data_IF_872549884800
#
_entry.id   IF_872549884800
#
_cell.length_a   1.000
_cell.length_b   1.000
_cell.length_c   1.000
_cell.angle_alpha   90.00
_cell.angle_beta   90.00
_cell.angle_gamma   90.00
#
_symmetry.space_group_name_H-M   'P 1'
#
loop_
_entity.id
_entity.type
_entity.pdbx_description
1 polymer ?
#
# COMPACT_ATOMS: atom_id res chain seq x y z
N UNK A 1 4.05 -2.81 -25.74
CA UNK A 1 3.37 -1.37 -25.26
C UNK A 1 4.82 -1.05 -23.83
N UNK A 2 5.48 -1.95 -23.45
CA UNK A 2 6.22 -1.99 -21.98
C UNK A 2 7.55 -1.03 -22.59
N UNK A 3 7.86 -1.41 -23.55
CA UNK A 3 9.33 -0.30 -24.25
C UNK A 3 9.13 1.39 -24.13
N UNK A 4 7.99 1.49 -24.82
CA UNK A 4 7.84 2.72 -25.33
C UNK A 4 6.98 3.64 -23.97
N UNK A 5 6.82 2.64 -22.86
CA UNK A 5 5.92 3.37 -22.00
C UNK A 5 7.09 3.46 -20.61
N UNK A 6 8.32 2.43 -20.29
CA UNK A 6 8.68 2.56 -19.50
C UNK A 6 10.46 3.14 -19.82
N UNK A 7 10.36 4.15 -20.84
CA UNK A 7 11.65 4.41 -21.68
C UNK A 7 11.41 5.91 -21.61
N UNK A 8 10.16 6.72 -21.43
CA UNK A 8 10.25 7.99 -21.73
C UNK A 8 10.09 8.74 -20.42
N UNK A 9 11.45 9.00 -20.39
CA UNK A 9 11.62 10.43 -19.44
C UNK A 9 11.41 11.48 -18.78
N UNK A 10 10.53 12.33 -20.33
CA UNK A 10 9.70 13.62 -19.81
C UNK A 10 8.94 14.18 -20.69
N UNK A 11 8.59 13.15 -21.92
CA UNK A 11 7.15 13.58 -22.73
C UNK A 11 6.93 12.08 -23.44
N UNK A 12 5.66 11.68 -23.61
CA UNK A 12 5.26 10.62 -24.43
C UNK A 12 3.99 11.11 -25.13
N UNK A 13 4.01 11.50 -26.69
CA UNK A 13 3.20 11.48 -27.46
C UNK A 13 2.53 10.19 -27.61
N UNK A 14 1.25 10.15 -27.79
CA UNK A 14 0.61 8.55 -28.10
C UNK A 14 -0.80 8.97 -29.57
N UNK A 15 0.11 8.77 -31.23
CA UNK A 15 -0.55 9.15 -32.19
C UNK A 15 -0.98 7.84 -31.95
N UNK A 16 -2.80 7.44 -32.74
CA UNK A 16 -3.32 6.73 -33.08
C UNK A 16 -4.42 6.55 -34.10
N UNK A 17 -4.55 5.87 -35.32
CA UNK A 17 -5.92 6.30 -35.90
C UNK A 17 -6.94 5.42 -35.86
N UNK A 18 -7.27 4.62 -34.38
CA UNK A 18 -8.12 4.65 -33.78
C UNK A 18 -8.37 4.81 -32.33
N UNK A 19 -9.86 5.01 -31.80
CA UNK A 19 -9.55 5.33 -29.88
C UNK A 19 -9.71 3.88 -29.66
N UNK A 20 -9.87 4.19 -28.16
CA UNK A 20 -10.57 2.96 -27.07
C UNK A 20 -12.21 2.32 -27.55
N UNK A 21 -12.66 3.64 -27.91
CA UNK A 21 -14.01 2.68 -27.96
C UNK A 21 -14.24 1.85 -29.31
N UNK A 22 -13.48 1.72 -30.26
CA UNK A 22 -13.00 1.09 -31.56
C UNK A 22 -12.63 0.05 -31.48
N UNK A 23 -12.33 -0.59 -30.07
CA UNK A 23 -11.90 -2.07 -29.56
C UNK A 23 -12.94 -2.58 -29.15
N UNK A 24 -13.46 -3.82 -28.97
CA UNK A 24 -14.10 -4.76 -28.82
C UNK A 24 -13.58 -5.66 -27.74
N UNK A 25 -13.45 -5.50 -26.55
CA UNK A 25 -13.11 -6.24 -25.35
C UNK A 25 -13.38 -7.59 -25.16
N UNK A 26 -14.79 -7.80 -25.93
CA UNK A 26 -15.96 -9.22 -25.76
C UNK A 26 -15.00 -10.45 -26.44
N UNK A 27 -14.25 -9.75 -27.62
CA UNK A 27 -13.40 -10.81 -28.54
C UNK A 27 -12.01 -11.23 -27.89
N UNK A 28 -11.65 -10.53 -26.80
CA UNK A 28 -10.34 -10.16 -26.61
C UNK A 28 -9.82 -10.85 -25.02
N UNK A 29 -9.08 -12.03 -24.77
CA UNK A 29 -8.89 -12.93 -23.59
C UNK A 29 -8.13 -11.92 -22.04
N UNK A 30 -8.48 -12.13 -21.52
CA UNK A 30 -8.25 -11.02 -20.46
C UNK A 30 -6.50 -10.68 -19.90
N UNK A 31 -5.99 -10.01 -19.71
CA UNK A 31 -4.37 -9.81 -19.69
C UNK A 31 -3.70 -9.70 -20.56
N UNK A 32 -4.15 -9.60 -21.62
CA UNK A 32 -3.32 -9.77 -23.34
C UNK A 32 -3.05 -7.84 -23.23
N UNK A 33 -1.91 -7.79 -23.76
CA UNK A 33 -1.53 -6.64 -24.49
C UNK A 33 -1.95 -5.59 -25.18
N UNK A 34 -3.32 -6.12 -25.83
CA UNK A 34 -4.39 -5.75 -26.39
C UNK A 34 -5.21 -4.50 -25.57
N UNK A 35 -5.79 -5.58 -24.17
CA UNK A 35 -6.54 -4.83 -22.98
C UNK A 35 -5.99 -3.53 -22.48
N UNK A 36 -4.29 -3.89 -22.46
CA UNK A 36 -3.76 -3.22 -21.79
C UNK A 36 -3.61 -1.38 -22.79
N UNK A 37 -3.57 -1.79 -24.04
CA UNK A 37 -3.56 -0.91 -25.20
C UNK A 37 -5.09 -0.06 -25.07
N UNK A 38 -5.75 -0.44 -24.55
CA UNK A 38 -7.20 -0.15 -25.07
C UNK A 38 -7.25 1.07 -24.01
N UNK A 39 -7.06 0.38 -22.44
CA UNK A 39 -6.21 0.89 -21.11
C UNK A 39 -6.05 2.36 -21.41
N UNK A 40 -4.65 1.88 -21.79
CA UNK A 40 -3.97 3.31 -22.43
C UNK A 40 -4.53 4.44 -23.50
N UNK A 41 -5.16 3.91 -24.11
CA UNK A 41 -5.78 5.02 -25.17
C UNK A 41 -6.75 5.58 -24.57
N UNK A 42 -7.56 5.14 -23.46
CA UNK A 42 -8.65 5.56 -22.91
C UNK A 42 -7.62 6.36 -21.61
N UNK A 43 -6.92 6.43 -21.17
CA UNK A 43 -5.98 6.92 -20.12
C UNK A 43 -5.18 8.23 -21.26
N UNK A 44 -4.85 7.85 -22.14
CA UNK A 44 -4.24 8.95 -23.18
C UNK A 44 -5.54 10.53 -23.63
N UNK A 45 -6.76 9.84 -24.10
CA UNK A 45 -8.09 9.99 -24.28
C UNK A 45 -9.05 10.87 -23.70
N UNK A 46 -8.62 10.22 -21.58
CA UNK A 46 -9.18 11.52 -20.89
C UNK A 46 -8.09 11.97 -20.44
N UNK A 47 -6.28 12.86 -20.54
CA UNK A 47 -5.94 13.16 -20.40
C UNK A 47 -5.55 13.06 -18.72
N UNK A 48 -5.32 11.75 -18.36
CA UNK A 48 -4.81 10.66 -17.89
C UNK A 48 -6.11 10.53 -16.65
N UNK A 49 -7.01 11.10 -16.35
CA UNK A 49 -8.17 11.30 -16.38
C UNK A 49 -8.53 10.02 -15.67
N UNK A 50 -8.98 9.18 -16.26
CA UNK A 50 -9.40 7.79 -16.85
C UNK A 50 -8.36 6.76 -16.83
N UNK A 51 -7.76 6.31 -15.74
CA UNK A 51 -7.39 5.10 -15.89
C UNK A 51 -8.57 3.63 -16.13
N UNK A 52 -9.90 3.41 -16.85
CA UNK A 52 -10.65 3.10 -16.84
C UNK A 52 -10.31 1.66 -16.88
N UNK A 53 -11.26 1.40 -15.60
CA UNK A 53 -11.56 -0.20 -15.32
C UNK A 53 -10.34 -0.69 -14.75
N UNK A 54 -9.69 -0.45 -13.55
CA UNK A 54 -9.01 -0.57 -12.54
C UNK A 54 -9.99 -1.85 -12.29
N UNK A 55 -9.75 -2.80 -12.92
CA UNK A 55 -10.94 -3.70 -12.82
C UNK A 55 -10.57 -4.35 -11.23
N UNK A 56 -12.37 -4.37 -10.00
CA UNK A 56 -12.28 -5.10 -9.47
C UNK A 56 -11.65 -6.75 -9.87
N UNK A 57 -10.63 -7.04 -9.46
CA UNK A 57 -9.55 -8.75 -10.44
C UNK A 57 -10.31 -10.04 -10.48
N UNK A 58 -11.83 -9.76 -10.04
CA UNK A 58 -12.51 -11.03 -9.73
C UNK A 58 -12.28 -11.89 -8.61
N UNK A 59 -10.98 -12.06 -8.01
CA UNK A 59 -10.09 -12.85 -6.87
C UNK A 59 -11.29 -12.55 -5.91
N UNK A 60 -12.01 -13.47 -5.13
CA UNK A 60 -12.47 -13.73 -3.86
C UNK A 60 -11.10 -12.69 -2.79
N UNK A 61 -11.70 -12.29 -1.90
CA UNK A 61 -11.23 -12.20 -0.33
C UNK A 61 -10.85 -13.05 0.26
N UNK A 62 -10.22 -12.99 1.02
CA UNK A 62 -9.50 -13.99 1.89
C UNK A 62 -10.73 -14.30 3.11
N UNK A 63 -10.92 -14.49 4.04
CA UNK A 63 -11.64 -14.49 5.48
C UNK A 63 -11.10 -13.42 6.18
N UNK A 64 -9.87 -13.41 6.33
CA UNK A 64 -9.47 -11.93 7.41
C UNK A 64 -9.73 -10.39 6.30
N UNK A 65 -9.67 -10.43 4.86
CA UNK A 65 -10.09 -9.30 4.66
C UNK A 65 -11.61 -9.54 3.84
N UNK A 66 -12.14 -10.31 4.20
CA UNK A 66 -13.67 -10.08 3.71
C UNK A 66 -14.31 -9.82 5.54
N UNK A 67 -14.10 -10.15 6.28
CA UNK A 67 -14.18 -9.82 7.42
C UNK A 67 -13.97 -7.94 7.86
N UNK A 68 -12.54 -7.64 7.67
CA UNK A 68 -12.35 -5.99 7.18
C UNK A 68 -13.71 -5.66 6.01
N UNK A 69 -13.82 -5.96 5.14
CA UNK A 69 -14.59 -5.23 3.92
C UNK A 69 -16.12 -5.26 4.87
N UNK A 70 -16.63 -6.22 5.42
CA UNK A 70 -18.08 -6.43 6.02
C UNK A 70 -17.91 -5.20 7.01
N UNK A 71 -17.10 -5.44 7.86
CA UNK A 71 -16.60 -4.62 8.89
C UNK A 71 -17.35 -2.97 8.21
N UNK A 72 -16.28 -2.14 7.62
CA UNK A 72 -16.22 -1.14 6.90
C UNK A 72 -17.43 -0.76 6.34
N UNK A 73 -17.79 -1.41 5.56
CA UNK A 73 -19.03 -1.13 4.93
C UNK A 73 -20.01 -1.17 5.60
N UNK A 74 -20.46 -1.72 6.76
CA UNK A 74 -21.55 -1.54 7.70
C UNK A 74 -21.36 -0.44 8.48
N UNK A 75 -19.99 0.39 8.33
CA UNK A 75 -19.44 1.97 8.95
C UNK A 75 -20.00 2.92 7.85
N UNK A 76 -20.88 2.54 6.73
CA UNK A 76 -21.07 3.24 5.67
C UNK A 76 -20.03 3.78 4.82
N UNK A 77 -18.58 3.16 4.79
CA UNK A 77 -17.87 3.41 3.98
C UNK A 77 -17.85 2.80 2.95
N UNK A 78 -17.92 2.93 1.32
CA UNK A 78 -17.77 3.18 0.05
C UNK A 78 -16.38 2.27 -0.68
N UNK A 79 -16.53 0.73 -0.63
CA UNK A 79 -15.54 0.03 -0.60
C UNK A 79 -15.59 -0.33 -1.95
N UNK A 80 -14.45 -0.51 -2.75
CA UNK A 80 -13.78 -1.44 -3.84
C UNK A 80 -13.15 -2.43 -3.52
N UNK A 81 -13.30 -3.91 -3.25
CA UNK A 81 -12.59 -5.04 -3.40
C UNK A 81 -11.68 -5.21 -4.34
N UNK A 82 -10.37 -5.55 -4.22
CA UNK A 82 -8.78 -6.20 -5.36
C UNK A 82 -8.66 -5.35 -6.31
N UNK A 83 -8.43 -3.90 -5.98
CA UNK A 83 -8.69 -3.20 -7.27
C UNK A 83 -6.78 -2.92 -7.73
N UNK A 84 -6.83 -3.28 -8.65
CA UNK A 84 -5.69 -3.42 -9.60
C UNK A 84 -5.33 -4.27 -11.01
N UNK A 85 -3.99 -4.95 -11.26
CA UNK A 85 -3.89 -5.36 -12.02
C UNK A 85 -2.53 -6.47 -11.71
N UNK A 86 -2.41 -7.75 -11.91
CA UNK A 86 -1.67 -8.97 -11.97
C UNK A 86 -1.22 -9.04 -10.36
N UNK A 87 0.01 -8.62 -10.14
CA UNK A 87 0.47 -8.47 -8.97
C UNK A 87 0.61 -7.01 -7.81
N UNK A 88 0.18 -6.33 -8.42
CA UNK A 88 -0.31 -5.01 -7.68
C UNK A 88 -1.71 -4.45 -7.63
N UNK A 89 -2.25 -4.98 -6.43
CA UNK A 89 -3.71 -4.99 -6.39
C UNK A 89 -3.74 -4.18 -4.63
N UNK A 90 -4.56 -3.14 -4.67
CA UNK A 90 -5.07 -2.45 -3.20
C UNK A 90 -6.16 -4.02 -2.67
N UNK A 91 -6.12 -4.12 -1.88
CA UNK A 91 -7.05 -5.22 -1.15
C UNK A 91 -8.43 -4.59 -1.43
N UNK A 92 -8.46 -3.32 -0.67
CA UNK A 92 -9.59 -2.21 -0.53
C UNK A 92 -9.60 -1.28 -0.77
N UNK A 93 -10.58 -0.61 -1.60
CA UNK A 93 -10.34 1.14 -2.11
C UNK A 93 -11.31 1.65 -1.51
N UNK A 94 -11.72 2.88 -0.64
CA UNK A 94 -12.67 3.71 -0.26
C UNK A 94 -13.22 5.06 -1.42
N UNK A 95 -13.79 4.93 -2.00
CA UNK A 95 -14.50 5.95 -2.70
C UNK A 95 -14.76 6.91 -1.62
N UNK A 96 -14.87 8.28 -2.31
CA UNK A 96 -15.69 9.84 -2.00
C UNK A 96 -16.72 9.52 -1.37
N UNK A 97 -17.51 9.81 -0.56
CA UNK A 97 -19.14 9.66 -0.50
C UNK A 97 -19.99 10.95 -1.19
N UNK A 98 -19.46 11.34 -1.87
CA UNK A 98 -20.13 12.33 -2.83
C UNK A 98 -19.87 12.66 -3.64
N UNK A 99 -18.78 11.99 -4.15
CA UNK A 99 -18.16 12.04 -5.30
C UNK A 99 -17.99 11.12 -6.14
N UNK A 100 -18.51 10.40 -6.65
CA UNK A 100 -18.54 8.80 -7.33
C UNK A 100 -16.81 8.43 -7.98
N UNK A 101 -16.55 7.57 -8.19
CA UNK A 101 -15.36 7.06 -9.01
C UNK A 101 -14.26 8.41 -8.38
N UNK A 102 -14.18 9.24 -7.42
CA UNK A 102 -12.78 9.46 -6.48
C UNK A 102 -12.52 8.79 -5.65
N UNK A 103 -11.33 8.17 -5.67
CA UNK A 103 -10.82 7.24 -4.93
C UNK A 103 -9.55 7.82 -3.56
N UNK A 104 -10.06 8.33 -2.66
CA UNK A 104 -9.52 8.61 -1.36
C UNK A 104 -8.47 7.78 -0.49
N UNK A 105 -8.50 6.43 0.13
CA UNK A 105 -8.22 5.79 0.75
C UNK A 105 -8.24 4.20 0.21
N UNK A 106 -6.74 3.68 0.10
CA UNK A 106 -6.31 2.24 -0.17
C UNK A 106 -6.42 1.90 1.16
N UNK A 107 -6.80 0.82 1.29
CA UNK A 107 -6.74 -0.02 2.79
C UNK A 107 -5.91 -1.11 2.17
N UNK A 108 -4.75 -1.52 2.64
CA UNK A 108 -3.89 -2.73 2.53
C UNK A 108 -4.19 -3.40 3.99
N UNK A 109 -4.81 -4.98 3.70
CA UNK A 109 -4.92 -6.06 4.44
C UNK A 109 -3.44 -6.78 4.69
N UNK A 110 -2.62 -7.03 5.51
CA UNK A 110 -1.63 -8.37 5.85
C UNK A 110 -1.98 -9.26 5.81
N UNK A 111 -2.47 -9.86 4.61
CA UNK A 111 -3.16 -11.34 4.58
C UNK A 111 -1.69 -12.25 4.12
N UNK A 112 -1.15 -12.37 5.06
CA UNK A 112 -0.18 -13.52 4.73
C UNK A 112 0.99 -14.18 3.95
N UNK A 113 1.09 -13.37 2.54
CA UNK A 113 1.66 -13.21 1.19
C UNK A 113 2.26 -12.25 1.37
N UNK A 114 3.45 -11.86 1.74
CA UNK A 114 4.69 -11.32 1.84
C UNK A 114 5.71 -11.53 1.44
N UNK A 115 6.24 -12.38 0.41
CA UNK A 115 7.66 -12.63 0.09
C UNK A 115 7.78 -11.72 -1.56
N UNK A 116 8.36 -10.75 -1.46
CA UNK A 116 9.17 -9.91 -2.75
C UNK A 116 10.42 -9.88 -2.22
N UNK A 117 10.79 -9.90 -3.69
CA UNK A 117 12.68 -9.76 -3.91
C UNK A 117 12.78 -8.32 -3.56
N UNK A 118 14.17 -7.98 -3.56
CA UNK A 118 14.41 -6.38 -3.49
C UNK A 118 13.70 -5.68 -4.64
N UNK A 119 13.75 -5.87 -5.84
CA UNK A 119 13.67 -5.33 -6.73
C UNK A 119 11.69 -5.02 -6.93
N UNK A 120 10.98 -6.31 -5.87
CA UNK A 120 9.89 -5.67 -5.99
C UNK A 120 9.37 -4.51 -4.99
N UNK A 121 10.28 -4.71 -4.43
CA UNK A 121 10.19 -3.47 -2.68
C UNK A 121 10.22 -2.35 -3.50
N UNK A 122 11.03 -1.69 -4.11
CA UNK A 122 11.30 -0.52 -4.81
C UNK A 122 10.22 0.21 -5.36
N UNK A 123 9.88 -1.02 -6.39
CA UNK A 123 8.60 -0.83 -7.19
C UNK A 123 7.05 -0.49 -6.28
N UNK A 124 6.87 -1.06 -5.25
CA UNK A 124 5.77 -0.93 -4.51
C UNK A 124 5.90 0.24 -3.53
N UNK A 125 6.89 0.64 -3.14
CA UNK A 125 7.49 1.97 -3.04
C UNK A 125 6.97 3.22 -4.14
N UNK A 126 7.77 3.24 -5.16
CA UNK A 126 7.14 4.09 -6.16
C UNK A 126 5.86 4.02 -6.76
N UNK A 127 5.13 2.45 -6.56
CA UNK A 127 3.54 2.67 -6.93
C UNK A 127 3.10 3.60 -5.90
N UNK A 128 3.09 3.27 -4.30
CA UNK A 128 2.83 4.09 -3.44
C UNK A 128 2.81 5.59 -3.58
N UNK A 129 3.87 6.04 -3.39
CA UNK A 129 4.34 7.32 -3.90
C UNK A 129 3.70 8.17 -5.18
N UNK A 130 3.50 7.20 -5.89
CA UNK A 130 2.68 7.52 -7.63
C UNK A 130 1.47 7.82 -7.04
N UNK A 131 0.58 7.08 -6.15
CA UNK A 131 -0.81 6.56 -5.84
C UNK A 131 -0.65 8.12 -4.71
N UNK A 132 0.16 8.24 -3.17
CA UNK A 132 -0.27 9.33 -2.87
C UNK A 132 0.05 11.12 -3.57
N UNK A 133 0.98 11.03 -4.76
CA UNK A 133 0.98 12.45 -5.30
C UNK A 133 0.00 12.26 -5.93
N UNK A 134 -0.96 11.62 -6.49
CA UNK A 134 -2.47 11.81 -7.34
C UNK A 134 -3.31 11.79 -6.23
N UNK A 135 -3.09 11.90 -4.80
CA UNK A 135 -3.93 12.53 -3.92
C UNK A 135 -4.89 11.46 -3.07
N UNK A 136 -3.84 10.02 -3.01
CA UNK A 136 -4.91 8.53 -2.23
C UNK A 136 -4.07 8.80 -0.80
N UNK A 137 -4.64 8.25 0.09
CA UNK A 137 -4.26 8.11 1.31
C UNK A 137 -4.41 6.47 1.30
N UNK A 138 -3.13 6.05 2.07
CA UNK A 138 -2.73 4.77 2.84
C UNK A 138 -3.37 4.41 3.94
N UNK A 139 -3.60 3.23 4.31
CA UNK A 139 -3.96 2.72 5.44
C UNK A 139 -4.14 1.34 5.63
N UNK A 140 -3.39 0.69 6.96
CA UNK A 140 -2.98 -0.77 7.10
C UNK A 140 -3.61 -1.39 8.16
N UNK A 141 -3.71 -2.36 7.70
CA UNK A 141 -5.34 -3.52 9.15
C UNK A 141 -4.10 -4.28 8.82
N UNK A 142 -3.45 -4.56 10.28
CA UNK A 142 -2.74 -5.84 10.71
C UNK A 142 -4.03 -6.79 11.34
N UNK A 143 -3.78 -8.42 10.76
CA UNK A 143 -4.50 -9.64 11.10
C UNK A 143 -4.42 -9.52 12.44
N UNK A 144 -2.99 -9.30 13.24
CA UNK A 144 -2.90 -9.87 14.70
C UNK A 144 -3.60 -8.75 15.33
N UNK A 145 -3.42 -7.58 15.20
CA UNK A 145 -4.27 -6.10 14.98
C UNK A 145 -5.88 -6.82 15.20
N UNK A 146 -6.18 -6.53 14.27
CA UNK A 146 -7.60 -6.71 14.21
C UNK A 146 -8.23 -8.40 14.93
N UNK A 147 -7.55 -9.33 15.18
CA UNK A 147 -8.13 -10.37 16.14
C UNK A 147 -8.08 -9.98 17.48
N UNK A 148 -6.64 -9.65 17.92
CA UNK A 148 -7.11 -8.58 19.22
C UNK A 148 -8.11 -8.07 19.41
N UNK A 149 -8.37 -6.83 18.74
CA UNK A 149 -8.72 -5.24 19.12
C UNK A 149 -9.59 -4.52 17.93
N UNK A 150 -9.95 -5.71 17.09
CA UNK A 150 -11.30 -5.55 16.19
C UNK A 150 -11.47 -4.14 16.34
N UNK A 151 -12.36 -3.70 17.23
CA UNK A 151 -13.04 -2.43 17.32
C UNK A 151 -12.29 -1.36 17.38
N UNK A 152 -11.23 -1.11 17.94
CA UNK A 152 -10.17 -0.32 17.56
C UNK A 152 -9.32 -0.03 16.11
N UNK A 153 -9.45 -1.08 15.58
CA UNK A 153 -8.98 -1.37 13.76
C UNK A 153 -10.27 -0.81 13.02
N UNK A 154 -11.51 -1.38 13.33
CA UNK A 154 -12.61 -0.74 13.00
C UNK A 154 -12.64 1.25 13.01
N UNK A 155 -12.24 1.15 14.46
CA UNK A 155 -12.56 3.24 14.61
C UNK A 155 -11.27 3.47 13.92
N UNK A 156 -10.26 3.40 13.74
CA UNK A 156 -9.11 4.19 13.08
C UNK A 156 -9.19 3.99 11.41
N UNK A 157 -9.50 2.85 11.05
CA UNK A 157 -9.81 2.55 9.68
C UNK A 157 -11.04 4.08 9.07
N UNK A 158 -11.94 4.05 9.93
CA UNK A 158 -13.07 4.86 9.74
C UNK A 158 -12.64 6.47 10.03
N UNK A 159 -11.09 6.73 11.16
CA UNK A 159 -10.78 7.86 11.12
C UNK A 159 -9.96 8.11 10.22
N UNK A 160 -9.49 7.18 9.55
CA UNK A 160 -8.77 7.32 8.25
C UNK A 160 -9.15 8.10 7.18
N UNK A 161 -10.56 7.33 7.10
CA UNK A 161 -11.17 7.45 5.96
C UNK A 161 -11.76 9.24 5.98
N UNK A 162 -12.46 9.15 6.93
CA UNK A 162 -12.49 10.71 6.99
C UNK A 162 -11.39 11.93 7.05
N UNK A 163 -10.67 11.66 7.37
CA UNK A 163 -8.92 12.17 7.16
C UNK A 163 -8.78 12.66 5.50
N UNK A 164 -8.84 10.89 4.88
CA UNK A 164 -8.73 11.15 3.75
C UNK A 164 -9.73 12.03 2.80
N UNK A 165 -10.80 11.85 3.39
CA UNK A 165 -11.77 12.80 2.33
C UNK A 165 -11.94 14.12 2.83
N UNK A 166 -11.68 14.42 4.19
CA UNK A 166 -11.06 15.77 4.82
C UNK A 166 -9.81 16.38 3.58
N UNK A 167 -8.73 15.72 3.67
CA UNK A 167 -7.97 15.43 2.68
C UNK A 167 -8.52 16.14 1.02
N UNK A 168 -9.19 15.26 0.53
CA UNK A 168 -10.00 15.52 -0.99
C UNK A 168 -10.70 16.81 -1.00
N UNK A 169 -11.14 17.32 -0.15
CA UNK A 169 -12.14 18.46 0.00
C UNK A 169 -11.25 19.28 -0.09
N UNK A 170 -10.88 19.79 0.71
CA UNK A 170 -9.35 20.76 1.04
C UNK A 170 -8.75 20.80 0.10
N UNK A 171 -8.46 19.84 -0.69
CA UNK A 171 -7.11 19.93 -2.04
C UNK A 171 -7.67 20.78 -3.16
N UNK A 172 -9.23 21.21 -3.37
CA UNK A 172 -9.45 21.85 -4.24
C UNK A 172 -9.35 20.94 -6.01
N UNK A 173 -9.08 19.83 -5.60
CA UNK A 173 -8.69 19.54 -7.29
C UNK A 173 -10.45 19.16 -7.83
N UNK A 174 -10.39 19.54 -8.68
CA UNK A 174 -11.10 18.80 -9.75
C UNK A 174 -10.97 17.55 -9.72
N UNK A 175 -11.68 16.20 -10.67
CA UNK A 175 -11.90 14.88 -9.93
C UNK A 175 -10.43 14.40 -10.99
N UNK A 176 -9.35 15.01 -11.56
CA UNK A 176 -7.69 14.94 -10.96
C UNK A 176 -7.72 16.55 -11.35
N UNK A 177 -6.05 16.85 -10.92
CA UNK A 177 -5.96 18.30 -10.59
C UNK A 177 -5.75 18.32 -11.90
N UNK A 178 -5.61 19.28 -12.63
CA UNK A 178 -4.84 19.64 -13.80
C UNK A 178 -3.47 20.90 -13.10
N UNK A 179 -2.33 20.41 -13.16
CA UNK A 179 -1.33 21.49 -12.88
C UNK A 179 -0.45 21.00 -13.72
N UNK A 180 0.08 21.61 -14.55
CA UNK A 180 1.24 22.34 -15.62
C UNK A 180 2.55 21.66 -14.57
N UNK A 181 3.24 21.25 -14.79
CA UNK A 181 4.48 21.06 -14.00
C UNK A 181 5.36 22.79 -13.88
N UNK A 182 5.67 23.19 -12.47
CA UNK A 182 6.34 23.81 -12.58
C UNK A 182 7.75 22.98 -12.72
N UNK A 183 8.63 23.77 -13.33
CA UNK A 183 10.58 23.70 -13.28
C UNK A 183 10.78 23.44 -11.75
N UNK A 184 11.44 21.98 -11.98
CA UNK A 184 12.22 21.77 -10.30
C UNK A 184 13.22 22.95 -10.03
N UNK A 185 12.71 22.96 -8.54
CA UNK A 185 13.38 23.73 -7.72
C UNK A 185 14.32 23.01 -6.69
N UNK A 186 15.12 22.43 -6.57
CA UNK A 186 15.68 21.90 -5.27
C UNK A 186 16.07 22.18 -4.09
N UNK A 187 14.74 22.33 -3.27
CA UNK A 187 14.91 22.78 -2.09
C UNK A 187 14.25 21.42 -0.83
N UNK A 188 14.31 21.51 0.24
CA UNK A 188 13.74 20.67 1.21
C UNK A 188 12.99 20.57 1.14
N UNK A 189 12.23 19.33 0.90
CA UNK A 189 10.54 19.35 0.83
C UNK A 189 10.17 18.73 2.37
N UNK A 190 9.29 19.41 2.77
CA UNK A 190 9.01 19.47 4.25
C UNK A 190 8.09 18.17 4.10
N UNK A 191 8.47 17.24 4.60
CA UNK A 191 7.48 15.58 4.67
C UNK A 191 6.24 15.98 5.58
N UNK A 192 5.19 16.09 4.82
CA UNK A 192 4.20 16.64 5.80
C UNK A 192 3.40 15.26 6.08
N UNK A 193 3.89 14.62 7.14
CA UNK A 193 3.32 14.35 8.49
C UNK A 193 1.37 13.51 8.45
N UNK A 194 1.22 12.97 6.97
CA UNK A 194 0.14 12.06 6.88
C UNK A 194 0.04 10.31 7.13
N UNK A 195 1.18 10.36 7.38
CA UNK A 195 1.26 9.06 8.12
C UNK A 195 1.48 9.27 9.73
N UNK A 196 0.27 9.11 10.29
CA UNK A 196 0.31 9.00 11.70
C UNK A 196 1.81 8.28 11.79
N UNK A 197 2.79 8.70 12.08
CA UNK A 197 3.89 7.77 12.66
C UNK A 197 2.83 7.45 13.97
N UNK A 198 2.08 6.22 14.66
CA UNK A 198 1.59 5.97 15.33
C UNK A 198 2.77 5.66 16.54
N UNK A 199 2.73 6.50 17.20
CA UNK A 199 2.99 6.24 18.99
C UNK A 199 3.30 4.88 18.92
N UNK A 200 3.99 3.82 18.71
CA UNK A 200 4.14 2.64 18.85
C UNK A 200 3.51 2.69 20.67
N UNK A 201 2.92 1.49 20.52
CA UNK A 201 2.27 1.32 21.99
C UNK A 201 3.33 0.81 23.22
N UNK A 202 2.56 0.21 24.56
CA UNK A 202 3.55 -0.16 25.71
C UNK A 202 4.51 -0.75 25.23
N UNK A 203 6.08 -0.77 25.29
CA UNK A 203 6.88 -1.17 24.64
C UNK A 203 7.17 -2.90 25.19
N UNK A 204 7.29 -4.04 24.70
CA UNK A 204 6.86 -5.15 25.50
C UNK A 204 8.58 -4.97 26.51
N UNK A 205 7.81 -5.95 27.65
CA UNK A 205 8.73 -6.01 28.60
C UNK A 205 9.90 -7.34 28.41
N UNK A 206 11.03 -6.78 27.24
CA UNK A 206 11.64 -7.55 26.85
C UNK A 206 13.21 -7.41 27.56
N UNK A 207 14.08 -7.97 28.32
CA UNK A 207 15.44 -7.60 28.75
C UNK A 207 16.56 -7.36 27.92
N UNK A 208 17.30 -6.37 28.39
CA UNK A 208 18.57 -6.48 27.53
C UNK A 208 19.37 -7.29 27.71
N UNK A 209 20.21 -8.32 26.43
CA UNK A 209 20.87 -9.31 26.62
C UNK A 209 22.09 -9.13 25.67
N UNK A 210 23.07 -9.72 25.93
CA UNK A 210 24.59 -9.54 25.45
C UNK A 210 24.61 -9.99 24.35
N UNK A 211 23.94 -11.50 23.74
CA UNK A 211 23.99 -11.85 23.16
C UNK A 211 22.47 -12.25 22.31
N UNK A 212 22.25 -12.28 20.82
CA UNK A 212 20.85 -12.11 20.52
C UNK A 212 20.22 -13.70 20.58
N UNK A 213 21.02 -14.45 20.44
CA UNK A 213 20.46 -16.07 20.99
C UNK A 213 20.15 -16.70 22.05
N UNK A 214 20.25 -15.40 23.24
CA UNK A 214 19.74 -15.55 24.54
C UNK A 214 18.11 -15.25 24.76
N UNK A 215 17.83 -14.18 23.40
CA UNK A 215 16.63 -14.15 22.83
C UNK A 215 15.30 -15.23 22.59
N UNK A 216 14.48 -15.73 23.59
CA UNK A 216 13.24 -16.50 22.30
C UNK A 216 12.73 -15.68 21.16
N UNK A 217 12.00 -16.54 20.31
CA UNK A 217 11.52 -16.59 19.27
C UNK A 217 10.53 -15.81 19.84
N UNK A 218 9.64 -15.82 20.60
CA UNK A 218 8.22 -15.18 21.32
C UNK A 218 8.69 -13.54 21.37
N UNK A 219 9.70 -13.30 21.52
CA UNK A 219 10.26 -12.08 22.81
C UNK A 219 10.30 -11.19 21.29
N UNK A 220 11.34 -11.68 20.31
CA UNK A 220 12.12 -11.07 19.12
C UNK A 220 10.64 -11.24 17.84
N UNK A 221 9.93 -11.87 18.06
CA UNK A 221 8.40 -11.73 16.96
C UNK A 221 7.73 -10.52 18.34
N UNK A 222 7.66 -10.59 19.08
CA UNK A 222 6.57 -9.41 20.01
C UNK A 222 7.30 -7.93 19.56
N UNK A 223 8.41 -7.81 19.43
CA UNK A 223 9.11 -7.06 19.16
C UNK A 223 9.03 -6.43 18.14
N UNK A 224 8.98 -7.34 16.58
CA UNK A 224 8.83 -7.12 15.63
C UNK A 224 7.66 -6.52 15.06
N UNK A 225 6.04 -7.55 15.98
CA UNK A 225 5.10 -6.71 15.99
C UNK A 225 4.96 -5.29 16.32
N UNK A 226 5.68 -5.09 17.70
CA UNK A 226 5.46 -3.69 18.19
C UNK A 226 5.80 -2.67 17.11
N UNK A 227 7.35 -2.90 16.66
CA UNK A 227 7.71 -2.06 15.45
C UNK A 227 7.00 -1.37 13.98
N UNK A 228 5.88 -2.82 14.05
CA UNK A 228 5.38 -2.85 12.88
C UNK A 228 4.21 -1.88 12.79
N UNK A 229 3.78 -2.06 14.48
CA UNK A 229 2.36 -1.25 14.65
C UNK A 229 2.29 0.53 14.50
N UNK A 230 3.56 1.40 14.33
CA UNK A 230 3.67 2.20 13.31
C UNK A 230 2.98 2.55 12.61
N UNK A 231 3.15 1.23 11.48
CA UNK A 231 2.79 1.62 10.18
C UNK A 231 2.89 2.25 9.17
N UNK A 232 4.61 1.87 9.40
CA UNK A 232 5.64 2.69 8.06
C UNK A 232 6.11 1.26 7.88
N UNK A 233 6.00 1.68 6.13
CA UNK A 233 6.55 0.32 5.26
C UNK A 233 8.16 0.59 5.67
N UNK A 234 8.24 -0.66 6.05
CA UNK A 234 10.17 -0.62 6.16
C UNK A 234 10.13 -2.38 5.48
N UNK A 235 11.41 -2.24 4.85
CA UNK A 235 12.33 -3.39 4.29
C UNK A 235 12.23 -4.04 5.61
N UNK A 236 12.91 -5.42 5.01
CA UNK A 236 13.62 -6.52 6.02
C UNK A 236 14.94 -5.93 6.58
N UNK A 237 15.61 -5.16 6.34
CA UNK A 237 16.87 -4.48 6.43
C UNK A 237 16.93 -3.31 7.47
N UNK A 238 15.57 -2.22 7.02
CA UNK A 238 15.39 -1.37 7.94
C UNK A 238 14.80 -1.78 8.78
N UNK A 239 14.22 -2.84 8.98
CA UNK A 239 13.63 -3.73 10.60
C UNK A 239 14.50 -4.34 11.09
N UNK A 240 15.82 -5.22 10.35
CA UNK A 240 16.30 -5.25 11.44
C UNK A 240 17.60 -4.02 12.09
N UNK A 241 17.47 -2.87 11.13
CA UNK A 241 18.06 -1.65 12.06
C UNK A 241 17.73 -1.32 13.14
N UNK A 242 16.59 -1.33 12.85
CA UNK A 242 15.34 -0.63 14.02
C UNK A 242 15.37 -2.13 15.31
N UNK A 243 15.52 -3.02 15.10
CA UNK A 243 15.71 -4.31 15.87
C UNK A 243 17.30 -4.29 16.65
N UNK A 244 18.31 -3.97 16.06
CA UNK A 244 19.37 -3.76 16.42
C UNK A 244 19.80 -2.71 17.09
N UNK A 245 18.77 -0.77 17.24
CA UNK A 245 18.64 -0.14 18.00
C UNK A 245 18.32 -0.25 18.90
N UNK A 246 16.38 -1.37 18.78
CA UNK A 246 15.74 -1.34 19.70
C UNK A 246 16.30 -2.58 21.11
N UNK A 247 17.23 -3.46 20.73
CA UNK A 247 18.04 -4.13 21.54
C UNK A 247 19.25 -3.74 22.07
N UNK A 248 19.26 -2.64 21.61
CA UNK A 248 20.57 -2.55 22.08
C UNK A 248 21.79 -2.53 21.65
N UNK A 249 22.21 -3.25 20.20
CA UNK A 249 23.12 -4.01 19.79
C UNK A 249 24.39 -2.82 19.07
N UNK A 250 25.13 -2.59 19.39
CA UNK A 250 26.06 -1.75 18.97
C UNK A 250 26.61 -1.67 17.64
N UNK A 251 26.42 -2.96 16.91
CA UNK A 251 26.73 -3.32 15.62
C UNK A 251 25.07 -4.51 14.83
N UNK A 252 25.36 -4.13 13.55
CA UNK A 252 24.72 -5.50 12.59
C UNK A 252 25.29 -6.38 12.45
N UNK A 253 25.41 -7.64 13.84
CA UNK A 253 26.32 -8.41 12.88
C UNK A 253 25.49 -9.67 12.66
N UNK A 254 26.11 -10.64 11.86
CA UNK A 254 25.71 -11.45 10.94
C UNK A 254 24.63 -12.42 11.72
N UNK A 255 25.18 -13.23 13.05
CA UNK A 255 23.94 -13.77 13.47
C UNK A 255 22.92 -12.79 13.94
N UNK A 256 23.05 -11.83 14.48
CA UNK A 256 21.59 -10.31 14.68
C UNK A 256 21.07 -10.67 13.49
N UNK A 257 21.26 -10.19 12.28
CA UNK A 257 20.84 -10.51 11.02
C UNK A 257 19.81 -11.63 10.84
N UNK A 258 20.47 -12.92 10.69
CA UNK A 258 19.95 -14.62 10.73
C UNK A 258 19.03 -14.41 11.94
N UNK A 259 19.02 -14.29 12.84
CA UNK A 259 18.14 -14.11 14.19
C UNK A 259 17.10 -13.51 13.50
N UNK A 260 17.02 -12.29 13.56
CA UNK A 260 15.83 -11.38 13.29
C UNK A 260 15.10 -11.30 11.90
N UNK A 261 15.68 -12.06 10.95
CA UNK A 261 14.96 -12.64 9.47
C UNK A 261 14.27 -13.89 9.76
N UNK A 262 15.20 -14.66 10.40
CA UNK A 262 14.40 -16.00 10.98
C UNK A 262 12.75 -15.62 11.92
N UNK A 263 13.29 -14.85 12.80
CA UNK A 263 11.83 -14.02 13.24
C UNK A 263 10.87 -13.76 12.41
N UNK A 264 11.16 -12.91 11.65
CA UNK A 264 10.58 -12.33 10.61
C UNK A 264 9.80 -13.57 9.77
N UNK A 265 10.30 -14.24 9.45
CA UNK A 265 10.16 -15.25 8.24
C UNK A 265 8.86 -16.68 9.11
N UNK A 266 9.06 -16.26 10.40
CA UNK A 266 8.38 -17.01 11.73
C UNK A 266 6.93 -16.67 11.74
N UNK A 267 6.86 -14.96 11.99
CA UNK A 267 5.95 -14.15 12.13
C UNK A 267 4.91 -14.28 10.70
N UNK A 268 5.95 -14.12 9.23
CA UNK A 268 5.07 -14.12 8.49
C UNK A 268 4.08 -15.83 8.24
N UNK A 269 4.74 -17.16 8.26
CA UNK A 269 4.13 -18.14 8.32
C UNK A 269 3.22 -18.52 9.34
N UNK A 270 3.52 -17.70 10.85
CA UNK A 270 1.90 -17.65 11.49
C UNK A 270 0.80 -17.09 11.84
N UNK A 271 1.57 -15.86 10.46
CA UNK A 271 -0.14 -15.59 10.29
C UNK A 271 -0.58 -16.20 8.50
N UNK A 272 -0.06 -17.31 8.60
CA UNK A 272 -0.80 -18.17 7.26
C UNK A 272 -1.73 -19.50 7.90
N UNK A 273 -1.84 -19.61 9.16
CA UNK A 273 -2.57 -20.78 9.88
C UNK A 273 -3.59 -20.08 10.39
#
# INVERSE_FOLDING_TARGET
>A
MNVAVTRARYRMTLVSSFGHADMDLSKVKPGTGVELLRHYLQYAATNGKLLADVQTTGLPLNEFEAQVFDALQSNGIPLIPQMGASRFRIDLVAQHPRQPGRFVLAIECDGATYHSSPTARDRDRLRQQQLENLGWRFHRIWSTDWFMRKDEEVQRAVAAYQAAVGYADKSGGSPHGSNAMPAHDTGPVGGNRFAADRERGAHPSIPYRDSITDYDAGELTALIRWINSDGQLRTDDELVDEMVRELGFARRGARIEAAVREAIQDLRHRNLL
#
